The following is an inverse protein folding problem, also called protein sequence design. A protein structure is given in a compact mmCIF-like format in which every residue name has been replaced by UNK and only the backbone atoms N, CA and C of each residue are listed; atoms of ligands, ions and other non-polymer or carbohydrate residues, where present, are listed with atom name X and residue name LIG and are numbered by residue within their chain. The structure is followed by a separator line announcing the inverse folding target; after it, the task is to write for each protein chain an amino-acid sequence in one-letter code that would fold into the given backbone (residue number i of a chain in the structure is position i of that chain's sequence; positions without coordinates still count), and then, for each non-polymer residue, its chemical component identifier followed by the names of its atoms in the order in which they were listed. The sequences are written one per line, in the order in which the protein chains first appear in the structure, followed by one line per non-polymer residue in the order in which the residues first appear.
data_IF_170620880178
#
_entry.id   IF_170620880178
#
_cell.length_a   1.000
_cell.length_b   1.000
_cell.length_c   1.000
_cell.angle_alpha   90.00
_cell.angle_beta   90.00
_cell.angle_gamma   90.00
#
_symmetry.space_group_name_H-M   'P 1'
#
loop_
_entity.id
_entity.type
_entity.pdbx_description
1 polymer ?
#
# COMPACT_ATOMS: atom_id res chain seq x y z
N UNK A 1 -6.46 9.64 11.74
CA UNK A 1 -7.37 9.86 12.69
C UNK A 1 -6.45 10.70 14.01
N UNK A 2 -7.59 11.16 14.91
CA UNK A 2 -6.54 12.24 16.08
C UNK A 2 -5.82 10.87 16.85
N UNK A 3 -4.74 11.48 17.10
CA UNK A 3 -4.00 10.45 18.64
C UNK A 3 -3.84 9.18 17.65
N UNK A 4 -3.85 8.79 16.70
CA UNK A 4 -3.81 7.45 16.35
C UNK A 4 -2.18 7.35 15.59
N UNK A 5 -1.22 6.69 15.82
CA UNK A 5 0.23 6.55 15.33
C UNK A 5 -0.20 5.96 13.62
N UNK A 6 0.77 6.62 13.26
CA UNK A 6 0.69 6.24 11.81
C UNK A 6 1.27 4.87 10.96
N UNK A 7 1.95 4.52 12.03
CA UNK A 7 1.46 2.64 12.07
C UNK A 7 0.59 1.76 12.27
N UNK A 8 -0.51 2.29 12.71
CA UNK A 8 -1.73 1.77 13.57
C UNK A 8 -3.16 1.76 12.89
N UNK A 9 -2.96 2.83 11.38
CA UNK A 9 -3.97 3.32 10.63
C UNK A 9 -4.07 3.06 9.52
N UNK A 10 -3.01 2.31 9.14
CA UNK A 10 -2.76 1.96 7.46
C UNK A 10 -3.79 0.96 7.15
N UNK A 11 -3.86 1.08 5.91
CA UNK A 11 -5.39 0.70 5.22
C UNK A 11 -6.35 0.70 5.02
N UNK A 12 -6.94 1.49 5.39
CA UNK A 12 -8.49 2.47 5.38
C UNK A 12 -8.11 3.45 4.08
N UNK A 13 -7.06 4.03 4.09
CA UNK A 13 -6.38 5.16 2.96
C UNK A 13 -7.52 6.26 3.35
N UNK A 14 -8.43 6.62 4.14
CA UNK A 14 -9.35 7.50 3.57
C UNK A 14 -8.49 9.16 4.19
N UNK A 15 -9.02 9.78 3.68
CA UNK A 15 -8.48 11.43 4.19
C UNK A 15 -9.28 12.16 5.48
N UNK A 16 -8.30 12.54 5.85
CA UNK A 16 -9.11 13.23 7.54
C UNK A 16 -9.65 14.76 6.73
N UNK A 17 -10.92 14.54 6.89
CA UNK A 17 -11.68 16.21 6.48
C UNK A 17 -10.89 17.29 7.89
N UNK A 18 -10.49 16.70 8.70
CA UNK A 18 -10.12 17.64 10.04
C UNK A 18 -8.69 18.57 9.45
N UNK A 19 -7.93 17.77 9.33
CA UNK A 19 -6.20 18.41 8.34
C UNK A 19 -6.56 18.96 7.09
N UNK A 20 -7.30 18.11 6.48
CA UNK A 20 -8.14 18.54 5.25
C UNK A 20 -9.24 19.14 4.76
N UNK A 21 -9.75 20.44 5.12
CA UNK A 21 -11.22 20.17 5.50
C UNK A 21 -11.63 21.56 4.34
N UNK A 22 -10.78 21.27 3.33
CA UNK A 22 -11.30 21.86 1.94
C UNK A 22 -11.10 20.55 0.79
N UNK A 23 -10.98 19.51 1.66
CA UNK A 23 -10.17 18.21 0.91
C UNK A 23 -8.77 18.04 0.34
N UNK A 24 -8.64 16.61 0.19
CA UNK A 24 -7.66 16.85 -0.22
C UNK A 24 -6.77 17.25 -1.61
N UNK A 25 -7.87 16.96 -2.59
CA UNK A 25 -7.96 17.59 -3.79
C UNK A 25 -7.32 19.19 -3.70
N UNK A 26 -7.95 19.90 -2.74
CA UNK A 26 -7.63 21.66 -2.51
C UNK A 26 -5.66 21.58 -2.49
N UNK A 27 -5.39 20.42 -1.50
CA UNK A 27 -3.68 20.95 -1.10
C UNK A 27 -2.62 20.19 -2.80
N UNK A 28 -3.51 19.48 -3.23
CA UNK A 28 -2.89 18.94 -4.19
C UNK A 28 -3.26 19.88 -5.31
N UNK A 29 -3.70 20.56 -5.88
CA UNK A 29 -3.41 21.60 -6.87
C UNK A 29 -3.03 22.85 -6.42
N UNK A 30 -3.01 23.12 -4.75
CA UNK A 30 -1.94 24.76 -4.47
C UNK A 30 -0.39 24.19 -4.53
N UNK A 31 -0.45 22.82 -4.20
CA UNK A 31 1.24 22.30 -4.57
C UNK A 31 1.49 22.53 -6.17
N UNK A 32 0.36 22.32 -7.14
CA UNK A 32 0.38 22.27 -8.37
C UNK A 32 0.53 23.83 -8.77
N UNK A 33 0.21 24.57 -8.53
CA UNK A 33 0.11 25.52 -8.42
C UNK A 33 0.98 26.72 -7.92
N UNK A 34 2.08 25.89 -7.10
CA UNK A 34 2.87 26.21 -6.42
C UNK A 34 4.00 25.92 -7.53
N UNK A 35 4.01 25.33 -8.90
CA UNK A 35 4.87 24.53 -9.48
C UNK A 35 5.61 23.39 -9.17
N UNK A 36 5.08 22.29 -8.19
CA UNK A 36 5.65 20.88 -8.04
C UNK A 36 4.18 20.24 -8.44
N UNK A 37 4.88 19.33 -8.54
CA UNK A 37 4.63 17.56 -8.34
C UNK A 37 3.75 17.17 -7.25
N UNK A 38 2.85 17.26 -7.00
CA UNK A 38 1.95 16.68 -5.70
C UNK A 38 1.93 14.68 -5.67
N UNK A 39 2.81 14.68 -4.11
CA UNK A 39 2.61 13.37 -3.64
C UNK A 39 2.26 12.87 -2.81
N UNK A 40 2.13 11.69 -2.66
CA UNK A 40 1.48 10.97 -1.23
C UNK A 40 2.32 9.99 -1.13
N UNK A 41 2.33 9.45 0.48
CA UNK A 41 2.68 8.33 0.60
C UNK A 41 2.10 7.19 1.03
N UNK A 42 1.98 5.83 0.41
CA UNK A 42 1.30 4.63 1.08
C UNK A 42 2.61 3.64 1.65
N UNK A 43 1.68 2.72 1.78
CA UNK A 43 2.55 1.55 2.98
C UNK A 43 1.42 0.31 2.53
N UNK A 44 1.45 -0.62 0.99
CA UNK A 44 0.04 -1.34 0.53
C UNK A 44 -0.06 -2.20 0.76
N UNK A 45 1.31 -3.01 1.39
CA UNK A 45 1.25 -4.09 2.02
C UNK A 45 0.93 -4.35 2.92
N UNK A 46 0.73 -3.04 3.66
CA UNK A 46 0.58 -3.60 5.63
C UNK A 46 -0.73 -2.98 5.95
N UNK A 47 -1.41 -3.55 7.07
CA UNK A 47 -2.72 -2.84 7.59
C UNK A 47 -2.49 -2.67 8.59
N UNK A 48 -2.59 -1.63 9.79
CA UNK A 48 -2.56 -1.21 11.37
C UNK A 48 -3.74 -1.74 11.81
N UNK A 49 -3.76 -2.20 13.01
CA UNK A 49 -4.41 -2.87 14.08
C UNK A 49 -5.48 -1.81 14.64
N UNK A 50 -5.38 -0.46 14.22
CA UNK A 50 -6.66 0.40 14.50
C UNK A 50 -7.31 1.17 13.18
N UNK A 51 -6.90 0.02 11.98
CA UNK A 51 -7.43 0.72 10.73
C UNK A 51 -9.23 -0.46 10.74
N UNK A 52 -10.26 -0.23 10.31
CA UNK A 52 -11.48 -0.82 10.05
C UNK A 52 -10.79 -2.14 9.45
N UNK A 53 -10.61 -2.04 8.38
CA UNK A 53 -10.00 -3.21 7.58
C UNK A 53 -9.80 -3.96 7.91
N UNK A 54 -8.47 -3.97 9.25
CA UNK A 54 -7.83 -5.13 9.81
C UNK A 54 -8.62 -5.89 10.89
N UNK A 55 -9.93 -5.59 11.04
CA UNK A 55 -10.78 -6.25 12.05
C UNK A 55 -11.91 -6.74 11.41
N UNK A 56 -12.34 -5.99 10.66
CA UNK A 56 -13.67 -6.27 9.49
C UNK A 56 -13.57 -7.18 8.30
N UNK A 57 -11.98 -6.72 7.85
CA UNK A 57 -11.89 -7.94 6.31
C UNK A 57 -10.52 -8.80 6.73
N UNK A 58 -10.65 -9.19 7.36
CA UNK A 58 -9.63 -10.65 7.56
C UNK A 58 -9.72 -11.54 6.34
N UNK A 59 -10.74 -11.62 5.66
CA UNK A 59 -10.68 -12.25 4.02
C UNK A 59 -10.05 -11.69 3.47
N UNK A 60 -9.32 -10.60 3.15
CA UNK A 60 -8.47 -10.01 2.28
C UNK A 60 -6.87 -10.12 2.79
N UNK A 61 -6.36 -11.14 3.95
CA UNK A 61 -5.12 -10.13 4.66
C UNK A 61 -4.63 -12.10 4.50
N UNK A 62 -3.44 -12.23 4.29
CA UNK A 62 -2.43 -13.34 4.95
C UNK A 62 -2.56 -14.00 5.76
N UNK A 63 -2.50 -15.71 5.16
CA UNK A 63 -2.31 -16.56 6.55
C UNK A 63 -0.62 -17.06 6.52
N UNK A 64 -1.13 -17.81 7.29
CA UNK A 64 0.15 -18.36 7.96
C UNK A 64 -0.09 -19.76 8.95
N UNK A 65 0.10 -21.17 8.47
CA UNK A 65 -0.46 -22.26 9.27
C UNK A 65 -2.43 -21.86 9.72
N UNK A 66 -3.52 -21.52 8.63
CA UNK A 66 -4.51 -21.56 8.62
C UNK A 66 -4.77 -20.24 9.80
N UNK A 67 -3.83 -19.29 10.07
CA UNK A 67 -4.43 -17.82 10.94
C UNK A 67 -3.91 -16.72 10.24
N UNK A 68 -4.55 -15.84 10.22
CA UNK A 68 -4.07 -14.63 9.89
C UNK A 68 -2.74 -13.68 10.51
N UNK A 69 -1.72 -13.77 9.17
CA UNK A 69 -0.63 -13.38 10.11
C UNK A 69 -0.41 -11.86 10.45
N UNK A 70 0.07 -12.17 11.86
CA UNK A 70 -0.16 -11.12 12.50
C UNK A 70 1.26 -10.49 13.03
N UNK A 71 2.28 -9.60 12.73
CA UNK A 71 3.34 -8.90 13.24
C UNK A 71 3.16 -8.24 13.92
N UNK A 72 3.18 -7.57 15.20
CA UNK A 72 3.38 -6.72 16.18
C UNK A 72 1.87 -6.32 16.45
N UNK A 73 1.67 -5.16 15.67
CA UNK A 73 0.21 -4.53 15.74
C UNK A 73 -0.32 -4.01 14.07
N UNK A 74 0.09 -5.07 12.75
CA UNK A 74 0.49 -4.93 11.60
C UNK A 74 -0.24 -6.59 10.97
N UNK A 75 -0.79 -6.32 10.21
CA UNK A 75 -1.65 -7.38 8.90
C UNK A 75 -0.87 -7.57 7.92
N UNK A 76 -0.84 -8.28 6.55
CA UNK A 76 -0.50 -7.82 5.50
C UNK A 76 -1.54 -8.49 4.60
N UNK A 77 -2.06 -7.47 3.73
CA UNK A 77 -2.70 -7.53 2.51
C UNK A 77 -2.52 -8.96 1.90
N UNK A 78 -3.32 -9.75 1.25
CA UNK A 78 -2.87 -11.01 0.48
C UNK A 78 -3.01 -10.49 -0.73
N UNK A 79 -1.80 -9.96 -1.52
CA UNK A 79 -1.65 -9.56 -3.22
C UNK A 79 -1.73 -10.79 -3.57
N UNK A 80 -2.17 -12.20 -3.48
CA UNK A 80 -2.32 -13.13 -4.37
C UNK A 80 -3.98 -12.98 -4.41
N UNK A 81 -5.06 -12.25 -3.60
CA UNK A 81 -6.09 -12.27 -3.48
C UNK A 81 -7.11 -11.55 -4.53
N UNK A 82 -7.90 -11.55 -5.43
CA UNK A 82 -8.51 -10.38 -6.46
C UNK A 82 -9.10 -9.43 -6.10
N UNK A 83 -9.57 -9.91 -4.43
CA UNK A 83 -10.54 -9.09 -3.82
C UNK A 83 -9.89 -7.72 -2.96
N UNK A 84 -8.54 -8.56 -2.38
CA UNK A 84 -7.83 -7.44 -1.77
C UNK A 84 -6.99 -6.46 -3.20
N UNK A 85 -7.13 -7.13 -4.31
CA UNK A 85 -6.19 -6.36 -5.08
C UNK A 85 -7.50 -4.80 -5.81
N UNK A 86 -8.39 -5.53 -5.29
CA UNK A 86 -9.96 -4.74 -6.29
C UNK A 86 -10.00 -3.53 -4.82
N UNK A 87 -10.04 -4.13 -4.04
CA UNK A 87 -9.58 -3.00 -2.74
C UNK A 87 -8.43 -1.85 -2.52
N UNK A 88 -7.25 -2.42 -3.00
CA UNK A 88 -6.63 -1.49 -3.13
C UNK A 88 -6.43 -0.98 -4.07
N UNK A 89 -6.77 -1.21 -5.31
CA UNK A 89 -7.31 -0.53 -6.59
C UNK A 89 -8.26 0.73 -5.82
N UNK A 90 -9.43 0.55 -5.69
CA UNK A 90 -10.22 1.60 -5.16
C UNK A 90 -9.43 2.05 -3.76
N UNK A 91 -9.28 2.01 -3.28
CA UNK A 91 -8.47 2.88 -2.18
C UNK A 91 -6.83 3.34 -2.66
N UNK A 92 -6.27 3.07 -3.63
CA UNK A 92 -4.95 3.23 -3.85
C UNK A 92 -4.86 4.61 -5.02
N UNK A 93 -5.12 3.32 -6.00
CA UNK A 93 -4.86 4.08 -7.08
C UNK A 93 -6.66 4.80 -7.31
N UNK A 94 -7.33 4.98 -6.84
CA UNK A 94 -9.07 5.71 -7.17
C UNK A 94 -8.44 7.00 -6.07
N UNK A 95 -7.56 6.98 -5.31
CA UNK A 95 -7.58 8.35 -4.84
C UNK A 95 -5.87 8.92 -5.71
N UNK A 96 -5.16 8.31 -6.23
CA UNK A 96 -4.14 8.95 -6.90
C UNK A 96 -4.56 9.73 -7.90
N UNK A 97 -5.91 8.85 -8.59
CA UNK A 97 -6.82 9.62 -10.06
C UNK A 97 -7.43 10.41 -9.31
N UNK A 98 -7.94 10.45 -8.22
CA UNK A 98 -9.13 11.23 -7.96
C UNK A 98 -8.91 12.84 -7.45
N UNK A 99 -7.77 12.82 -6.93
CA UNK A 99 -7.02 13.90 -6.30
C UNK A 99 -5.68 14.45 -7.18
N UNK A 100 -5.33 13.86 -8.65
CA UNK A 100 -4.33 14.16 -9.49
C UNK A 100 -3.04 14.43 -8.65
N UNK A 101 -2.60 12.90 -8.11
CA UNK A 101 -1.26 12.86 -7.91
C UNK A 101 0.05 12.06 -9.17
N UNK A 102 0.56 12.78 -8.49
CA UNK A 102 2.09 13.16 -10.04
C UNK A 102 3.39 11.93 -9.21
N UNK A 103 2.77 11.86 -7.89
CA UNK A 103 4.07 10.92 -7.27
C UNK A 103 3.70 10.15 -6.41
N UNK A 104 3.99 8.85 -6.17
CA UNK A 104 3.80 7.81 -4.99
C UNK A 104 5.32 7.65 -4.20
N UNK A 105 5.09 7.42 -3.14
CA UNK A 105 5.85 6.63 -2.31
C UNK A 105 5.49 5.63 -1.71
N UNK A 106 6.10 4.70 -2.08
CA UNK A 106 5.76 2.99 -1.82
C UNK A 106 6.80 2.54 -0.49
N UNK A 107 6.19 2.35 0.46
CA UNK A 107 6.90 2.29 1.86
C UNK A 107 6.62 0.63 2.36
N UNK A 108 7.53 0.05 3.31
CA UNK A 108 7.88 -1.03 3.77
C UNK A 108 8.00 -1.77 4.82
N UNK A 109 7.19 -1.24 6.11
CA UNK A 109 8.24 -0.81 7.35
C UNK A 109 7.86 -1.93 8.20
N UNK A 110 7.40 -3.70 7.51
CA UNK A 110 6.80 -4.73 8.56
C UNK A 110 7.08 -5.89 7.42
N UNK A 111 8.12 -6.89 8.33
CA UNK A 111 8.00 -8.20 7.20
C UNK A 111 6.81 -9.35 7.57
N UNK A 112 6.67 -10.06 6.48
CA UNK A 112 5.94 -11.09 6.46
C UNK A 112 6.83 -12.38 6.94
N UNK A 113 8.41 -12.18 7.02
CA UNK A 113 9.15 -13.15 7.74
C UNK A 113 9.18 -14.60 6.69
N UNK A 114 9.33 -15.89 7.06
CA UNK A 114 9.53 -16.98 6.83
C UNK A 114 8.39 -17.71 5.43
N UNK A 115 7.27 -16.56 5.88
CA UNK A 115 6.53 -16.99 4.27
C UNK A 115 4.96 -16.72 5.13
N UNK A 116 4.38 -17.30 3.87
CA UNK A 116 2.96 -17.18 3.77
C UNK A 116 2.33 -18.75 3.56
N UNK A 117 0.85 -19.04 3.88
CA UNK A 117 -0.27 -19.62 2.80
C UNK A 117 -0.08 -19.82 1.32
N UNK A 118 -0.92 -20.32 0.81
CA UNK A 118 -1.76 -20.54 -0.54
C UNK A 118 -0.57 -20.95 -1.58
N UNK A 119 0.67 -21.96 -1.09
CA UNK A 119 1.48 -22.85 -2.19
C UNK A 119 1.55 -23.79 -1.01
N UNK A 120 2.61 -24.78 -2.53
CA UNK A 120 3.28 -25.84 -1.64
C UNK A 120 4.10 -25.72 -0.94
N UNK A 121 4.14 -24.45 -0.07
CA UNK A 121 5.67 -24.19 0.61
C UNK A 121 5.22 -22.78 0.97
N UNK A 122 5.45 -22.47 2.30
CA UNK A 122 5.58 -20.72 3.09
C UNK A 122 6.21 -20.30 2.20
N UNK A 123 7.71 -20.61 1.63
CA UNK A 123 8.52 -19.79 0.84
C UNK A 123 7.93 -19.39 -0.29
N UNK A 124 7.17 -20.68 -1.56
CA UNK A 124 6.95 -20.59 -2.59
C UNK A 124 5.28 -19.16 -2.23
N UNK A 125 4.99 -19.54 -1.37
CA UNK A 125 3.61 -18.52 -1.02
C UNK A 125 4.23 -17.36 -0.74
N UNK A 126 5.44 -16.79 0.15
CA UNK A 126 6.27 -15.45 -0.21
C UNK A 126 6.22 -15.24 -1.46
N UNK A 127 6.80 -15.48 -2.01
CA UNK A 127 7.86 -15.74 -3.40
C UNK A 127 6.67 -15.04 -4.32
N UNK A 128 5.03 -15.85 -4.34
CA UNK A 128 3.97 -15.34 -5.80
C UNK A 128 3.37 -14.08 -4.89
N UNK A 129 3.43 -13.76 -3.52
CA UNK A 129 2.91 -12.69 -2.97
C UNK A 129 3.52 -11.41 -3.17
N UNK A 130 5.21 -11.70 -2.86
CA UNK A 130 5.91 -10.57 -3.63
C UNK A 130 5.65 -10.13 -5.17
N UNK A 131 5.71 -11.57 -5.80
CA UNK A 131 5.42 -11.55 -7.08
C UNK A 131 4.16 -10.48 -7.80
N UNK A 132 3.02 -10.54 -6.94
CA UNK A 132 1.76 -10.15 -7.07
C UNK A 132 1.56 -8.87 -6.50
N UNK A 133 3.12 -8.69 -4.98
CA UNK A 133 2.58 -6.94 -4.94
C UNK A 133 3.73 -6.48 -6.29
N UNK A 134 4.77 -6.90 -6.70
CA UNK A 134 5.18 -5.95 -8.22
C UNK A 134 4.26 -6.08 -9.58
N UNK A 135 2.96 -7.20 -9.53
CA UNK A 135 2.34 -6.66 -10.75
C UNK A 135 1.30 -5.53 -9.80
N UNK A 136 0.75 -5.37 -8.82
CA UNK A 136 0.27 -4.01 -8.64
C UNK A 136 0.87 -2.61 -8.42
N UNK A 137 2.49 -2.59 -8.30
CA UNK A 137 3.27 -1.35 -8.69
C UNK A 137 2.96 -1.39 -10.13
N UNK A 138 2.78 -2.33 -11.13
CA UNK A 138 2.79 -2.39 -12.31
C UNK A 138 1.58 -1.65 -12.96
N UNK A 139 0.19 -2.18 -12.46
CA UNK A 139 -0.90 -1.83 -12.52
C UNK A 139 -1.13 -0.40 -12.11
N UNK A 140 -0.08 0.50 -11.29
CA UNK A 140 -0.42 1.67 -10.89
C UNK A 140 0.45 2.61 -12.01
N UNK A 141 1.28 2.39 -12.47
CA UNK A 141 1.94 2.66 -13.87
C UNK A 141 0.86 2.52 -15.13
N UNK A 142 0.58 1.46 -15.25
CA UNK A 142 -0.52 1.31 -16.70
C UNK A 142 -1.71 2.16 -16.29
N UNK A 143 -2.36 2.19 -15.37
CA UNK A 143 -3.40 3.46 -14.73
C UNK A 143 -3.15 4.38 -14.81
N UNK A 144 -2.29 5.05 -14.63
CA UNK A 144 -1.67 5.92 -14.31
C UNK A 144 -0.33 6.83 -14.92
N UNK A 145 -0.37 6.80 -16.19
CA UNK A 145 0.82 7.14 -17.24
C UNK A 145 1.50 8.20 -16.88
N UNK A 146 2.98 8.08 -16.21
CA UNK A 146 3.94 9.21 -16.26
C UNK A 146 3.73 9.48 -14.60
N UNK A 147 3.77 8.36 -13.86
CA UNK A 147 3.43 8.63 -12.53
C UNK A 147 4.57 8.67 -11.45
N UNK A 148 5.69 9.10 -11.08
CA UNK A 148 6.89 8.79 -10.40
C UNK A 148 6.82 7.79 -9.28
N UNK A 149 7.33 7.10 -9.41
CA UNK A 149 7.22 6.05 -7.97
C UNK A 149 8.53 5.88 -7.35
N UNK A 150 8.65 6.37 -6.05
CA UNK A 150 9.26 6.03 -5.24
C UNK A 150 9.54 4.89 -3.84
N UNK A 151 10.40 4.07 -4.70
CA UNK A 151 10.86 2.68 -3.71
C UNK A 151 11.25 3.18 -2.29
N UNK A 152 10.53 3.00 -1.33
CA UNK A 152 11.44 3.05 0.34
C UNK A 152 11.83 1.73 0.80
N UNK A 153 10.44 1.32 1.22
CA UNK A 153 10.64 -0.24 1.71
C UNK A 153 11.66 0.43 3.32
N UNK A 154 11.15 0.61 4.25
CA UNK A 154 12.01 0.99 5.09
C UNK A 154 13.49 1.82 4.96
N UNK A 155 13.67 2.43 3.56
CA UNK A 155 14.97 3.19 3.64
C UNK A 155 16.33 1.93 2.64
N UNK A 156 15.30 1.16 2.26
CA UNK A 156 16.06 -0.45 1.34
C UNK A 156 15.63 -1.93 1.42
N UNK A 157 15.03 -1.92 2.10
CA UNK A 157 14.74 -3.53 1.32
C UNK A 157 13.74 -3.94 1.04
N UNK A 158 13.28 -3.35 -0.11
CA UNK A 158 13.48 -3.48 -1.65
C UNK A 158 13.86 -3.28 -2.57
N UNK A 159 15.72 -3.15 -2.32
CA UNK A 159 16.27 -2.66 -3.17
C UNK A 159 16.83 -3.99 -4.35
N UNK A 160 16.23 -4.54 -4.59
CA UNK A 160 16.33 -5.65 -5.67
C UNK A 160 16.54 -5.18 -7.44
N UNK A 161 16.19 -6.11 -7.97
CA UNK A 161 16.63 -5.23 -9.43
C UNK A 161 15.12 -4.93 -10.07
N UNK A 162 14.42 -6.21 -10.10
CA UNK A 162 12.74 -6.40 -10.56
C UNK A 162 12.24 -5.23 -10.06
N UNK A 163 12.14 -4.63 -8.67
CA UNK A 163 11.85 -3.51 -7.96
C UNK A 163 12.00 -2.16 -8.65
N UNK A 164 13.62 -2.43 -8.42
CA UNK A 164 14.28 -1.13 -8.89
C UNK A 164 14.02 -0.92 -10.50
N UNK A 165 13.97 -1.86 -11.44
CA UNK A 165 13.25 -1.66 -12.25
C UNK A 165 11.83 -0.88 -13.15
N UNK A 166 10.92 -0.99 -11.67
CA UNK A 166 9.40 -0.55 -11.79
C UNK A 166 9.31 0.95 -11.10
N UNK A 167 10.51 1.63 -10.54
CA UNK A 167 10.45 2.33 -10.02
C UNK A 167 10.95 3.31 -10.98
N UNK A 168 10.92 4.78 -10.60
CA UNK A 168 11.70 6.02 -11.57
C UNK A 168 12.76 6.31 -10.60
#
# INVERSE_FOLDING_TARGET
EEGVHWSRSMGDYVPSDRLFPEGLGAVSEDIRKAGMKPGIWFEIDNVGRDSHVYSEREDLMLHRDGKVLTTKERRFFDMCNPDAIAYLTDKVIGQLKKYNFEYMKMDYNDTIGIGCDGAESLGEGLRRDREASVNFVRKVKEEIPGIILENCASGGHKLEPLMMSECS
#
